data_IF_516632632316
#
_entry.id   IF_516632632316
#
_cell.length_a   1.000
_cell.length_b   1.000
_cell.length_c   1.000
_cell.angle_alpha   90.00
_cell.angle_beta   90.00
_cell.angle_gamma   90.00
#
_symmetry.space_group_name_H-M   'P 1'
#
loop_
_entity.id
_entity.type
_entity.pdbx_description
1 polymer ?
#
# COMPACT_ATOMS: atom_id res chain seq x y z
N UNK A 1 -28.03 4.95 27.79
CA UNK A 1 -27.12 3.49 26.09
C UNK A 1 -26.27 4.80 25.92
N UNK A 2 -25.25 3.68 25.19
CA UNK A 2 -23.78 4.30 24.54
C UNK A 2 -24.30 4.86 22.95
N UNK A 3 -23.15 5.74 22.67
CA UNK A 3 -23.06 6.30 21.41
C UNK A 3 -22.19 5.10 20.79
N UNK A 4 -22.85 5.21 19.22
CA UNK A 4 -22.24 4.41 18.22
C UNK A 4 -20.68 4.51 18.16
N UNK A 5 -19.77 3.52 18.14
CA UNK A 5 -18.19 3.60 17.94
C UNK A 5 -18.05 4.35 16.79
N UNK A 6 -16.53 4.16 17.07
CA UNK A 6 -15.99 5.16 15.63
C UNK A 6 -15.77 4.27 14.74
N UNK A 7 -15.38 2.95 14.87
CA UNK A 7 -15.74 1.39 13.68
C UNK A 7 -16.71 1.56 13.14
N UNK A 8 -18.09 1.83 13.71
CA UNK A 8 -19.25 1.88 13.57
C UNK A 8 -19.66 3.00 12.65
N UNK A 9 -19.03 3.70 12.95
CA UNK A 9 -19.25 5.33 12.08
C UNK A 9 -18.59 5.50 11.02
N UNK A 10 -17.52 5.06 11.04
CA UNK A 10 -16.44 4.50 9.27
C UNK A 10 -17.38 3.67 9.06
N UNK A 11 -17.37 2.69 9.28
CA UNK A 11 -18.65 1.44 8.12
C UNK A 11 -19.82 1.91 7.55
N UNK A 12 -19.88 3.49 7.90
CA UNK A 12 -21.06 4.35 7.24
C UNK A 12 -20.93 5.00 6.07
N UNK A 13 -19.66 5.07 5.77
CA UNK A 13 -19.33 5.49 4.61
C UNK A 13 -19.21 7.13 4.34
N UNK A 14 -19.50 7.67 5.83
CA UNK A 14 -19.78 8.93 5.53
C UNK A 14 -18.99 9.89 5.24
N UNK A 15 -19.12 10.95 4.68
CA UNK A 15 -18.09 11.84 4.31
C UNK A 15 -17.12 11.73 4.82
N UNK A 16 -16.93 12.34 6.36
CA UNK A 16 -16.06 12.07 7.18
C UNK A 16 -14.73 11.52 7.44
N UNK A 17 -15.52 10.10 6.71
CA UNK A 17 -14.55 8.94 6.97
C UNK A 17 -14.37 8.19 5.54
N UNK A 18 -15.15 8.88 4.69
CA UNK A 18 -14.48 8.70 2.96
C UNK A 18 -13.34 9.64 2.21
N UNK A 19 -12.38 8.85 1.65
CA UNK A 19 -11.26 9.31 1.27
C UNK A 19 -11.69 11.21 0.56
N UNK A 20 -11.04 11.84 0.88
CA UNK A 20 -11.14 13.44 0.05
C UNK A 20 -11.27 12.80 -1.71
N UNK A 21 -12.03 13.91 -2.04
CA UNK A 21 -12.15 14.51 -3.88
C UNK A 21 -10.71 14.26 -3.89
N UNK A 22 -10.09 13.85 -4.95
CA UNK A 22 -8.57 14.45 -5.83
C UNK A 22 -8.10 13.71 -5.18
N UNK A 23 -8.27 12.37 -4.17
CA UNK A 23 -6.86 11.91 -3.53
C UNK A 23 -6.89 10.58 -4.49
N UNK A 24 -7.54 9.91 -5.31
CA UNK A 24 -7.37 8.81 -5.99
C UNK A 24 -8.20 8.83 -7.60
N UNK A 25 -7.81 9.87 -8.14
CA UNK A 25 -8.30 10.58 -9.43
C UNK A 25 -7.63 10.50 -10.65
N UNK A 26 -6.24 10.12 -9.90
CA UNK A 26 -5.31 9.22 -10.84
C UNK A 26 -5.16 7.52 -10.74
N UNK A 27 -5.36 7.20 -12.07
CA UNK A 27 -5.08 5.59 -12.20
C UNK A 27 -4.09 5.10 -12.82
N UNK A 28 -3.42 4.86 -11.55
CA UNK A 28 -1.44 4.08 -11.52
C UNK A 28 -1.74 2.68 -11.62
N UNK A 29 -2.10 1.97 -13.49
CA UNK A 29 -2.02 1.11 -13.43
C UNK A 29 -1.57 0.89 -15.19
N UNK A 30 -0.96 -0.37 -15.17
CA UNK A 30 0.01 -0.77 -16.20
C UNK A 30 -1.59 -0.70 -17.70
N UNK A 31 -1.12 -0.66 -18.88
CA UNK A 31 -1.70 -0.43 -19.78
C UNK A 31 -2.57 -1.77 -19.82
N UNK A 32 -3.98 -2.08 -20.32
CA UNK A 32 -4.69 -3.26 -20.18
C UNK A 32 -3.77 -4.04 -20.93
N UNK A 33 -3.39 -3.65 -22.30
CA UNK A 33 -3.85 -4.44 -23.77
C UNK A 33 -2.08 -4.36 -24.20
N UNK A 34 -1.52 -5.84 -23.65
CA UNK A 34 0.03 -5.67 -23.63
C UNK A 34 0.68 -6.59 -24.21
N UNK A 35 -0.29 -7.53 -25.11
CA UNK A 35 0.68 -7.92 -26.23
C UNK A 35 1.43 -7.18 -27.33
N UNK A 36 1.44 -6.51 -27.30
CA UNK A 36 2.17 -5.29 -28.11
C UNK A 36 3.20 -4.38 -27.25
N UNK A 37 4.45 -4.85 -27.56
CA UNK A 37 5.21 -4.08 -26.67
C UNK A 37 5.03 -2.51 -27.08
N UNK A 38 4.79 -1.66 -26.06
CA UNK A 38 4.99 -0.83 -26.22
C UNK A 38 6.45 0.30 -25.79
N UNK A 39 6.55 1.49 -26.38
CA UNK A 39 7.79 2.10 -25.59
C UNK A 39 7.33 3.85 -25.27
N UNK A 40 7.99 4.71 -23.99
CA UNK A 40 6.77 5.42 -23.84
C UNK A 40 8.02 6.48 -23.46
N UNK A 41 8.31 7.52 -23.41
CA UNK A 41 9.02 8.66 -22.83
C UNK A 41 8.15 9.45 -21.34
N UNK A 42 9.29 9.33 -20.66
CA UNK A 42 8.55 10.12 -18.85
C UNK A 42 8.40 11.46 -19.38
N UNK A 43 7.37 12.22 -19.35
CA UNK A 43 7.22 13.30 -19.90
C UNK A 43 7.01 14.25 -18.08
N UNK A 44 6.34 13.87 -17.52
CA UNK A 44 6.57 14.51 -16.10
C UNK A 44 6.99 13.50 -14.83
N UNK A 45 7.61 14.31 -13.58
CA UNK A 45 7.52 13.65 -12.27
C UNK A 45 6.70 14.18 -11.45
N UNK A 46 5.60 13.94 -10.60
CA UNK A 46 4.90 14.51 -10.17
C UNK A 46 4.91 13.22 -8.70
N UNK A 47 4.25 14.19 -7.19
CA UNK A 47 3.80 13.71 -5.86
C UNK A 47 2.23 13.84 -6.37
N UNK A 48 1.58 12.69 -5.77
CA UNK A 48 0.34 12.86 -5.27
C UNK A 48 -0.22 12.03 -4.02
N UNK A 49 -1.05 13.02 -3.35
CA UNK A 49 -1.83 12.62 -2.21
C UNK A 49 -2.30 11.55 -1.74
N UNK A 50 -2.57 10.60 -2.89
CA UNK A 50 -3.24 9.23 -2.52
C UNK A 50 -1.70 8.40 -2.44
N UNK A 51 -0.47 8.66 -3.23
CA UNK A 51 0.32 7.93 -3.25
C UNK A 51 1.54 8.06 -2.24
N UNK A 52 2.22 7.49 -1.38
CA UNK A 52 3.61 7.67 -0.80
C UNK A 52 4.53 8.19 -1.96
N UNK A 53 4.76 6.85 -2.93
CA UNK A 53 5.72 6.88 -3.97
C UNK A 53 5.42 8.47 -5.27
N UNK A 54 6.36 9.34 -5.32
CA UNK A 54 6.27 9.66 -6.78
C UNK A 54 5.87 8.99 -7.75
N UNK A 55 5.09 9.84 -8.97
CA UNK A 55 4.79 8.81 -9.86
C UNK A 55 4.96 9.68 -11.30
N UNK A 56 5.15 9.13 -12.37
CA UNK A 56 5.56 9.41 -13.39
C UNK A 56 4.29 9.40 -14.57
N UNK A 57 4.35 10.09 -14.92
CA UNK A 57 3.19 10.35 -16.68
C UNK A 57 4.46 9.74 -17.55
N UNK A 58 3.40 9.22 -18.71
CA UNK A 58 4.58 8.64 -19.86
C UNK A 58 3.30 8.93 -20.81
N UNK A 59 4.06 9.25 -21.67
CA UNK A 59 3.47 9.29 -23.26
C UNK A 59 3.89 8.28 -23.99
N UNK A 60 3.39 7.37 -24.51
CA UNK A 60 3.44 5.78 -25.49
C UNK A 60 3.75 6.59 -27.05
N UNK A 61 4.25 5.78 -27.41
CA UNK A 61 4.08 5.40 -28.69
C UNK A 61 2.63 5.95 -29.97
N UNK A 62 1.68 5.05 -28.91
CA UNK A 62 0.02 5.41 -29.70
C UNK A 62 -0.39 6.81 -29.52
N UNK A 63 0.29 7.94 -28.74
CA UNK A 63 -0.05 9.07 -27.81
C UNK A 63 -1.12 8.92 -26.55
N UNK A 64 -0.64 7.95 -26.35
CA UNK A 64 -1.72 7.69 -25.37
C UNK A 64 -1.18 8.14 -23.91
N UNK A 65 -1.45 8.61 -22.71
CA UNK A 65 -1.11 9.12 -21.33
C UNK A 65 -1.32 8.03 -20.61
N UNK A 66 -0.40 7.67 -19.65
CA UNK A 66 -0.33 7.03 -18.73
C UNK A 66 0.51 6.94 -17.51
N UNK A 67 0.20 6.98 -16.26
CA UNK A 67 0.64 7.28 -15.06
C UNK A 67 1.41 5.63 -14.37
N UNK A 68 2.59 5.59 -14.01
CA UNK A 68 3.38 4.60 -13.17
C UNK A 68 3.64 5.02 -12.32
N UNK A 69 4.16 4.29 -10.97
CA UNK A 69 5.31 4.44 -10.08
C UNK A 69 6.67 4.70 -10.64
N UNK A 70 7.27 5.95 -10.13
CA UNK A 70 8.44 6.21 -10.40
C UNK A 70 9.59 5.29 -10.10
N UNK A 71 10.34 4.58 -10.61
CA UNK A 71 11.33 4.26 -10.00
C UNK A 71 12.87 5.15 -9.20
N UNK A 72 13.55 4.81 -8.13
CA UNK A 72 14.42 5.14 -7.74
C UNK A 72 15.87 6.02 -9.17
N UNK A 73 16.23 6.91 -9.49
CA UNK A 73 16.98 7.39 -10.42
C UNK A 73 16.30 7.77 -12.23
N UNK A 74 15.61 7.64 -11.91
CA UNK A 74 14.32 7.80 -13.50
C UNK A 74 14.59 9.67 -13.65
N UNK A 75 14.64 9.72 -14.57
CA UNK A 75 14.46 11.12 -15.17
C UNK A 75 13.98 11.52 -16.46
N UNK A 76 12.93 12.61 -16.34
CA UNK A 76 12.00 13.18 -17.37
C UNK A 76 13.03 13.02 -18.60
N UNK A 77 12.18 12.69 -19.72
CA UNK A 77 12.40 12.51 -21.26
C UNK A 77 13.29 10.42 -20.86
N UNK A 78 13.29 9.89 -19.84
CA UNK A 78 13.83 8.17 -20.06
C UNK A 78 12.81 7.92 -20.87
N UNK A 79 13.37 6.93 -21.84
CA UNK A 79 12.53 5.45 -22.05
C UNK A 79 12.12 4.76 -21.50
N UNK A 80 10.88 4.31 -21.52
CA UNK A 80 10.27 3.37 -20.80
C UNK A 80 9.84 2.12 -21.76
N UNK A 81 10.33 0.88 -21.84
CA UNK A 81 9.15 -0.51 -22.22
C UNK A 81 8.42 -1.08 -21.98
N UNK A 82 7.33 -1.44 -22.46
CA UNK A 82 6.06 -2.42 -21.90
C UNK A 82 6.53 -3.32 -22.67
N UNK A 83 6.31 -4.90 -22.00
CA UNK A 83 6.25 -5.82 -22.95
C UNK A 83 7.14 -6.07 -23.62
N UNK A 84 8.26 -5.65 -23.50
CA UNK A 84 10.02 -5.86 -24.20
C UNK A 84 10.74 -6.54 -23.01
N UNK A 85 11.60 -6.97 -23.70
CA UNK A 85 12.79 -8.05 -22.67
C UNK A 85 14.09 -7.05 -22.90
N UNK A 86 13.50 -5.95 -22.63
CA UNK A 86 14.32 -4.79 -22.26
C UNK A 86 14.64 -4.29 -20.93
N UNK A 87 15.58 -4.82 -19.98
CA UNK A 87 15.90 -4.58 -18.49
C UNK A 87 16.16 -3.21 -18.16
N UNK A 88 15.65 -1.81 -18.95
CA UNK A 88 15.72 -1.13 -18.11
C UNK A 88 14.99 -0.47 -17.30
N UNK A 89 15.54 0.31 -16.43
CA UNK A 89 15.02 0.95 -15.31
C UNK A 89 13.84 1.31 -15.03
N UNK A 90 12.83 0.96 -14.62
CA UNK A 90 10.91 1.54 -14.73
C UNK A 90 10.35 0.91 -15.98
N UNK A 91 11.05 0.11 -16.87
CA UNK A 91 10.12 -0.87 -17.82
C UNK A 91 9.49 -2.39 -17.02
N UNK A 92 8.40 -2.26 -17.79
CA UNK A 92 7.39 -3.17 -17.58
C UNK A 92 7.67 -4.54 -18.62
N UNK A 93 8.01 -5.95 -17.51
CA UNK A 93 8.23 -7.34 -18.18
C UNK A 93 7.57 -8.22 -17.16
N UNK A 94 7.42 -9.39 -17.83
CA UNK A 94 7.04 -10.45 -17.12
C UNK A 94 7.58 -10.95 -16.57
N UNK A 95 7.14 -11.44 -15.19
CA UNK A 95 8.65 -11.77 -14.48
C UNK A 95 8.80 -12.91 -14.49
N UNK A 96 8.39 -14.30 -15.33
CA UNK A 96 9.38 -15.03 -16.22
C UNK A 96 10.27 -14.76 -16.87
N UNK A 97 10.54 -13.29 -17.37
CA UNK A 97 11.37 -13.04 -17.92
C UNK A 97 12.52 -12.54 -17.74
N UNK A 98 12.39 -12.19 -16.03
CA UNK A 98 13.54 -11.66 -15.53
C UNK A 98 14.35 -11.74 -14.66
N UNK A 99 15.65 -11.74 -15.14
CA UNK A 99 16.69 -12.80 -14.38
C UNK A 99 16.56 -12.51 -12.54
N UNK A 100 16.84 -13.79 -11.84
CA UNK A 100 16.97 -13.96 -11.17
C UNK A 100 18.07 -12.76 -9.99
N UNK A 101 17.59 -12.29 -8.49
CA UNK A 101 18.30 -11.50 -8.13
C UNK A 101 17.85 -10.33 -8.61
N UNK A 102 17.17 -9.30 -9.94
CA UNK A 102 16.99 -8.53 -9.68
C UNK A 102 15.78 -7.95 -9.24
N UNK A 103 15.99 -6.51 -8.41
CA UNK A 103 15.18 -5.53 -7.68
C UNK A 103 13.94 -5.32 -9.06
N UNK A 104 12.81 -5.65 -8.94
CA UNK A 104 11.23 -5.39 -8.70
C UNK A 104 10.25 -4.85 -7.90
N UNK A 105 9.21 -4.25 -8.30
CA UNK A 105 8.46 -3.44 -7.77
C UNK A 105 7.12 -3.19 -8.73
N UNK A 106 5.84 -2.64 -8.13
CA UNK A 106 4.54 -2.80 -8.76
C UNK A 106 4.12 -3.90 -9.30
N UNK A 107 4.43 -4.96 -8.80
CA UNK A 107 4.10 -6.57 -8.94
C UNK A 107 2.42 -6.98 -8.83
N UNK A 108 2.13 -7.41 -9.94
CA UNK A 108 0.82 -8.20 -10.50
C UNK A 108 0.91 -9.25 -9.58
N UNK A 109 -0.50 -9.10 -8.46
CA UNK A 109 -0.64 -11.00 -8.32
C UNK A 109 -1.64 -11.50 -8.94
N UNK A 110 -2.07 -11.49 -10.12
CA UNK A 110 -2.84 -12.35 -11.23
C UNK A 110 -2.48 -11.38 -12.55
N UNK A 111 -2.33 -11.99 -13.41
CA UNK A 111 -2.01 -11.70 -14.83
C UNK A 111 -2.93 -10.32 -15.01
N UNK A 112 -2.15 -9.39 -15.59
CA UNK A 112 -3.22 -8.15 -16.01
C UNK A 112 -4.39 -7.34 -15.05
N UNK A 113 -3.84 -7.39 -13.76
CA UNK A 113 -4.45 -6.90 -12.85
C UNK A 113 -3.68 -5.20 -12.38
N UNK A 114 -3.00 -5.03 -13.08
CA UNK A 114 -2.06 -3.48 -13.52
C UNK A 114 -1.15 -3.42 -11.90
N UNK A 115 -0.72 -4.27 -11.32
CA UNK A 115 0.03 -3.89 -10.19
C UNK A 115 -0.35 -3.26 -8.55
N UNK A 116 -0.46 -4.75 -7.77
CA UNK A 116 -0.56 -4.38 -6.58
C UNK A 116 0.20 -4.40 -5.55
N UNK A 117 1.57 -5.25 -5.92
CA UNK A 117 1.97 -5.70 -4.50
C UNK A 117 3.71 -4.59 -4.69
N UNK A 118 4.37 -3.66 -3.60
CA UNK A 118 5.38 -3.16 -3.88
C UNK A 118 5.35 -1.91 -4.28
N UNK A 119 4.39 -1.36 -4.01
CA UNK A 119 3.87 0.05 -4.65
C UNK A 119 3.98 1.54 -3.75
N UNK A 120 4.91 1.26 -2.15
CA UNK A 120 5.33 2.08 -1.07
C UNK A 120 6.61 2.53 -1.67
N UNK A 121 7.03 3.81 -1.36
CA UNK A 121 7.58 4.47 -1.22
C UNK A 121 9.27 3.77 -0.66
N UNK A 122 10.62 3.70 -1.19
CA UNK A 122 11.75 2.77 -1.07
C UNK A 122 11.65 1.58 -0.85
N UNK A 123 10.11 0.99 -1.51
CA UNK A 123 10.11 -0.47 -1.16
C UNK A 123 10.65 -1.18 -2.98
N UNK A 124 11.28 -2.15 -2.59
CA UNK A 124 11.62 -3.02 -3.59
C UNK A 124 11.25 -4.74 -2.70
N UNK A 125 11.04 -5.49 -4.15
CA UNK A 125 11.31 -7.40 -3.96
C UNK A 125 12.12 -7.85 -4.71
N UNK A 126 12.48 -8.78 -5.05
CA UNK A 126 13.31 -9.39 -5.62
C UNK A 126 13.36 -11.01 -6.16
N UNK A 127 13.67 -11.52 -7.35
CA UNK A 127 12.89 -12.44 -7.88
C UNK A 127 14.55 -13.39 -7.83
N UNK A 128 13.90 -14.68 -6.84
CA UNK A 128 14.72 -15.62 -5.95
C UNK A 128 14.79 -16.58 -6.55
N UNK A 129 14.04 -17.21 -7.42
CA UNK A 129 14.05 -18.37 -8.07
C UNK A 129 12.49 -18.23 -9.25
N UNK A 130 13.13 -19.38 -10.40
CA UNK A 130 12.28 -19.42 -11.48
C UNK A 130 12.19 -20.83 -11.29
N UNK A 131 10.74 -21.47 -10.84
CA UNK A 131 9.74 -22.64 -10.88
C UNK A 131 9.30 -22.96 -12.88
N UNK A 132 8.96 -24.16 -12.70
CA UNK A 132 7.89 -24.63 -14.10
C UNK A 132 6.64 -23.97 -14.07
N UNK A 133 6.39 -22.58 -14.83
CA UNK A 133 5.49 -21.90 -15.10
C UNK A 133 4.80 -20.67 -13.81
N UNK A 134 5.73 -20.60 -13.04
CA UNK A 134 5.70 -19.92 -11.50
C UNK A 134 7.46 -19.14 -11.26
N UNK A 135 7.11 -17.81 -10.83
CA UNK A 135 8.49 -17.50 -10.09
C UNK A 135 8.41 -16.66 -8.26
N UNK A 136 9.41 -17.22 -7.93
CA UNK A 136 9.40 -17.33 -6.15
C UNK A 136 9.54 -15.73 -6.61
N UNK A 137 9.19 -14.75 -5.79
CA UNK A 137 9.77 -13.09 -5.25
C UNK A 137 9.63 -12.98 -4.07
N UNK A 138 10.62 -12.39 -3.47
CA UNK A 138 11.14 -11.95 -1.85
C UNK A 138 10.45 -10.48 -2.14
N UNK A 139 9.32 -10.44 -0.76
CA UNK A 139 8.74 -8.96 -0.99
C UNK A 139 9.25 -8.39 0.03
N UNK A 140 9.25 -7.07 0.80
CA UNK A 140 9.93 -6.16 0.93
C UNK A 140 9.79 -6.67 2.49
N UNK A 141 8.65 -7.08 3.05
CA UNK A 141 8.58 -8.29 4.28
C UNK A 141 9.37 -9.33 4.84
N UNK A 142 9.66 -9.96 4.02
CA UNK A 142 10.94 -10.98 3.27
C UNK A 142 9.79 -12.22 3.85
N UNK A 143 8.88 -12.14 3.24
CA UNK A 143 8.07 -13.24 2.77
C UNK A 143 8.08 -13.42 1.15
N UNK A 144 8.26 -14.91 1.20
CA UNK A 144 8.26 -15.09 -0.32
C UNK A 144 6.59 -15.35 -0.77
N UNK A 145 6.87 -15.06 -2.09
CA UNK A 145 5.60 -15.65 -2.76
C UNK A 145 5.71 -16.12 -3.72
N UNK A 146 4.60 -17.17 -4.07
CA UNK A 146 4.80 -17.19 -5.46
C UNK A 146 3.73 -16.88 -6.52
N UNK A 147 4.51 -16.42 -7.82
CA UNK A 147 3.31 -15.82 -8.40
C UNK A 147 3.40 -16.75 -9.93
N UNK A 148 2.51 -16.52 -10.67
CA UNK A 148 2.63 -16.78 -12.55
C UNK A 148 3.26 -16.30 -13.48
N UNK A 149 4.27 -16.73 -14.17
CA UNK A 149 5.28 -15.92 -14.94
C UNK A 149 4.63 -15.44 -15.93
N UNK A 150 3.61 -14.82 -15.94
CA UNK A 150 2.50 -14.14 -16.96
C UNK A 150 2.15 -13.10 -16.17
N UNK A 151 2.35 -13.03 -14.70
CA UNK A 151 2.65 -11.61 -14.42
C UNK A 151 3.33 -10.46 -14.50
N UNK A 152 3.28 -9.14 -14.50
CA UNK A 152 4.24 -8.02 -14.69
C UNK A 152 4.83 -7.23 -13.42
N UNK A 153 5.58 -7.17 -13.89
CA UNK A 153 6.50 -6.16 -12.66
C UNK A 153 7.07 -5.05 -13.18
N UNK A 154 6.97 -4.01 -12.58
CA UNK A 154 8.58 -2.82 -13.19
C UNK A 154 9.67 -3.12 -12.36
N UNK A 155 10.74 -2.37 -13.35
CA UNK A 155 12.20 -2.88 -13.02
C UNK A 155 13.09 -1.82 -12.26
N UNK A 156 13.60 -2.26 -10.94
CA UNK A 156 13.95 -1.40 -9.51
C UNK A 156 13.22 -1.22 -8.80
N UNK A 157 13.83 -0.04 -7.97
CA UNK A 157 13.23 0.17 -6.50
C UNK A 157 12.33 1.09 -6.75
N UNK A 158 11.19 1.50 -6.11
CA UNK A 158 10.22 2.41 -5.88
C UNK A 158 10.98 3.77 -4.95
N UNK A 159 10.67 4.74 -5.77
CA UNK A 159 12.00 5.79 -5.44
C UNK A 159 10.81 6.78 -4.18
N UNK A 160 11.64 7.60 -3.45
CA UNK A 160 11.21 8.24 -2.08
C UNK A 160 11.22 7.65 -0.78
N UNK A 161 12.97 6.71 -1.19
CA UNK A 161 13.14 5.78 -0.10
C UNK A 161 13.69 6.78 0.91
N UNK A 162 13.46 6.05 2.15
CA UNK A 162 13.70 7.04 3.37
C UNK A 162 13.08 7.69 4.11
N UNK A 163 11.80 8.42 3.30
CA UNK A 163 10.30 9.11 3.67
C UNK A 163 9.55 8.50 4.65
N UNK A 164 9.51 7.25 5.50
CA UNK A 164 8.71 6.87 6.32
C UNK A 164 10.01 6.64 7.47
N UNK A 165 11.22 6.99 7.51
CA UNK A 165 11.97 6.63 8.51
C UNK A 165 12.22 7.97 8.98
N UNK A 166 12.10 8.93 8.47
CA UNK A 166 12.30 10.81 8.67
C UNK A 166 11.17 10.91 10.13
N UNK A 167 11.70 10.97 11.33
CA UNK A 167 10.81 11.47 12.27
C UNK A 167 10.08 12.76 12.19
N UNK A 168 8.62 12.70 12.51
CA UNK A 168 7.72 13.83 12.43
C UNK A 168 8.10 14.78 13.36
N UNK A 169 9.01 14.05 14.94
CA UNK A 169 9.60 15.46 15.59
C UNK A 169 8.37 16.04 16.02
N UNK A 170 6.62 16.51 15.88
CA UNK A 170 5.90 17.45 16.55
C UNK A 170 4.31 16.87 15.83
N UNK A 171 3.84 17.12 17.00
CA UNK A 171 2.17 16.50 16.73
C UNK A 171 1.79 17.34 15.26
N UNK A 172 2.05 18.31 14.94
CA UNK A 172 1.47 19.29 13.99
C UNK A 172 1.82 18.30 12.61
N UNK A 173 2.77 18.30 12.50
CA UNK A 173 3.00 17.97 11.06
C UNK A 173 2.34 16.17 10.83
N UNK A 174 2.38 15.65 12.05
CA UNK A 174 1.30 13.93 12.49
C UNK A 174 -0.28 14.84 11.94
N UNK A 175 -0.53 15.92 12.51
CA UNK A 175 -2.02 16.43 12.20
C UNK A 175 -2.12 16.61 10.45
N UNK A 176 -1.50 17.46 9.87
CA UNK A 176 -1.17 17.56 9.04
C UNK A 176 -1.21 16.73 8.01
N UNK A 177 -0.16 15.75 7.98
CA UNK A 177 -0.18 14.57 7.04
C UNK A 177 -1.81 13.53 7.96
N UNK A 178 -2.17 13.24 8.78
CA UNK A 178 -3.62 12.89 8.99
C UNK A 178 -4.95 13.11 7.90
N UNK A 179 -4.39 14.73 8.26
CA UNK A 179 -5.72 15.08 7.76
C UNK A 179 -5.57 15.33 6.42
N UNK A 180 -4.63 15.35 5.51
CA UNK A 180 -4.64 15.57 4.06
C UNK A 180 -4.94 14.07 3.49
N UNK A 181 -4.98 12.97 4.29
CA UNK A 181 -5.46 11.82 3.79
C UNK A 181 -6.53 10.86 4.31
N UNK A 182 -7.64 12.46 5.12
CA UNK A 182 -8.58 12.22 5.99
C UNK A 182 -8.85 10.98 7.04
N UNK A 183 -7.45 10.96 7.11
CA UNK A 183 -7.51 9.76 8.12
C UNK A 183 -7.54 10.15 9.61
N UNK A 184 -7.99 9.15 10.40
CA UNK A 184 -8.71 9.89 11.94
C UNK A 184 -7.29 9.86 12.89
N UNK A 185 -6.95 10.86 13.56
CA UNK A 185 -5.78 11.22 14.32
C UNK A 185 -6.35 12.55 15.49
N UNK A 186 -5.98 12.40 16.57
CA UNK A 186 -5.64 11.34 17.16
C UNK A 186 -5.87 9.70 17.57
N UNK A 187 -5.30 8.81 18.22
CA UNK A 187 -5.82 7.78 18.33
C UNK A 187 -6.00 7.54 19.80
N UNK A 188 -7.01 7.72 20.16
CA UNK A 188 -7.45 7.95 21.58
C UNK A 188 -7.49 6.22 22.07
N UNK A 189 -6.98 6.33 23.07
CA UNK A 189 -7.09 4.48 23.70
C UNK A 189 -8.33 4.68 24.35
N UNK A 190 -9.18 3.45 24.21
CA UNK A 190 -10.89 3.40 24.58
C UNK A 190 -10.88 3.79 26.33
N UNK A 191 -9.54 2.93 27.29
CA UNK A 191 -9.68 3.15 28.15
C UNK A 191 -9.73 4.71 28.74
N UNK A 192 -9.50 5.86 27.78
CA UNK A 192 -9.12 6.80 28.15
C UNK A 192 -10.64 8.26 27.68
N UNK A 193 -11.19 7.49 27.29
CA UNK A 193 -12.67 7.57 26.60
C UNK A 193 -13.75 7.77 28.05
N UNK A 194 -14.53 8.14 27.59
CA UNK A 194 -16.00 8.35 28.55
C UNK A 194 -16.53 6.98 28.02
N UNK A 195 -17.34 6.10 29.03
CA UNK A 195 -18.40 5.08 28.86
C UNK A 195 -19.44 5.27 27.82
N UNK A 196 -19.73 6.73 27.44
CA UNK A 196 -20.72 6.80 26.63
C UNK A 196 -20.50 6.34 25.20
N UNK A 197 -18.63 7.03 25.04
CA UNK A 197 -18.20 6.48 23.84
C UNK A 197 -17.22 4.78 23.51
N UNK A 198 -17.23 4.56 24.50
CA UNK A 198 -16.00 3.05 24.81
C UNK A 198 -16.55 2.56 25.55
N UNK A 199 -16.57 0.71 25.60
CA UNK A 199 -17.13 0.11 26.38
C UNK A 199 -15.97 -0.02 27.74
N UNK A 200 -14.44 0.73 27.30
CA UNK A 200 -13.57 0.50 28.16
C UNK A 200 -13.39 1.66 28.92
N UNK A 201 -14.25 2.72 28.91
CA UNK A 201 -14.14 4.26 29.47
C UNK A 201 -15.10 3.98 30.80
N UNK A 202 -14.37 4.87 32.11
CA UNK A 202 -15.04 4.91 32.95
C UNK A 202 -13.88 5.88 33.52
N UNK A 203 -14.20 6.47 34.98
CA UNK A 203 -13.51 7.52 36.18
C UNK A 203 -12.30 6.73 36.05
N UNK A 204 -11.63 5.61 35.84
CA UNK A 204 -10.65 5.00 36.65
C UNK A 204 -9.71 4.77 35.90
N UNK A 205 -9.76 4.86 34.81
CA UNK A 205 -8.83 4.22 33.43
C UNK A 205 -8.51 3.27 33.54
N UNK A 206 -9.46 2.43 34.15
CA UNK A 206 -9.21 1.00 34.16
C UNK A 206 -10.16 -0.13 33.20
N UNK A 207 -10.03 -0.92 32.52
CA UNK A 207 -10.74 -0.84 31.57
C UNK A 207 -12.07 -1.94 32.49
N UNK A 208 -12.23 -2.21 33.56
CA UNK A 208 -13.00 -2.67 34.30
C UNK A 208 -14.24 -4.10 34.21
N UNK A 209 -13.30 -4.37 32.67
CA UNK A 209 -13.53 -5.49 32.16
C UNK A 209 -12.51 -6.40 31.42
N UNK A 210 -12.86 -7.24 30.81
CA UNK A 210 -11.82 -8.19 29.83
C UNK A 210 -11.57 -7.52 28.81
N UNK A 211 -10.90 -7.70 28.34
CA UNK A 211 -10.05 -7.05 26.86
C UNK A 211 -10.23 -8.40 26.06
N UNK A 212 -10.59 -9.46 26.12
CA UNK A 212 -10.81 -10.93 25.44
C UNK A 212 -12.53 -10.51 25.04
N UNK A 213 -12.64 -10.35 24.11
CA UNK A 213 -13.79 -10.19 23.48
C UNK A 213 -14.34 -11.13 22.04
N UNK A 214 -15.16 -12.24 22.43
CA UNK A 214 -15.65 -13.56 21.71
C UNK A 214 -15.94 -12.64 19.80
N UNK A 215 -15.50 -13.44 19.30
CA UNK A 215 -15.66 -12.75 17.50
C UNK A 215 -17.22 -12.62 17.62
N UNK A 216 -18.48 -13.58 18.24
CA UNK A 216 -19.48 -13.46 18.11
C UNK A 216 -20.47 -11.93 19.03
N UNK A 217 -19.30 -11.49 19.73
CA UNK A 217 -19.52 -10.17 20.21
C UNK A 217 -20.72 -9.45 19.86
N UNK A 218 -21.81 -8.78 19.98
CA UNK A 218 -22.55 -8.25 19.18
C UNK A 218 -21.70 -6.54 18.85
N UNK A 219 -22.18 -5.58 17.72
CA UNK A 219 -21.85 -4.39 17.18
C UNK A 219 -21.88 -3.60 18.17
N UNK A 220 -20.80 -2.76 18.56
CA UNK A 220 -20.88 -2.13 19.73
C UNK A 220 -20.08 -2.53 21.13
N UNK A 221 -20.20 -3.90 21.65
CA UNK A 221 -19.48 -4.59 22.16
C UNK A 221 -18.51 -5.18 21.75
N UNK A 222 -17.73 -5.53 20.17
CA UNK A 222 -16.53 -6.33 20.01
C UNK A 222 -15.72 -5.09 19.56
N UNK A 223 -15.33 -5.07 21.30
CA UNK A 223 -13.91 -4.06 21.28
C UNK A 223 -12.69 -5.02 21.98
N UNK A 224 -11.51 -4.38 21.92
CA UNK A 224 -10.31 -5.31 22.36
C UNK A 224 -9.80 -5.89 21.71
N UNK A 225 -9.23 -7.27 21.99
CA UNK A 225 -8.42 -8.31 21.56
C UNK A 225 -9.74 -9.28 21.27
N UNK A 226 -9.99 -9.26 20.04
CA UNK A 226 -11.50 -10.12 19.38
C UNK A 226 -10.47 -11.07 19.02
N UNK A 227 -11.51 -12.21 19.20
CA UNK A 227 -11.13 -13.76 18.90
C UNK A 227 -9.80 -14.45 20.10
N UNK A 228 -9.12 -13.68 20.37
CA UNK A 228 -7.83 -13.45 20.58
C UNK A 228 -7.75 -15.17 21.83
N UNK A 229 -7.07 -16.14 21.29
CA UNK A 229 -6.42 -17.07 22.33
C UNK A 229 -5.74 -16.90 23.60
N UNK A 230 -4.98 -15.73 23.19
CA UNK A 230 -3.71 -15.13 24.17
C UNK A 230 -3.93 -13.93 24.16
N UNK A 231 -3.59 -13.06 25.57
CA UNK A 231 -3.05 -11.44 25.17
C UNK A 231 -1.10 -11.57 25.83
N UNK A 232 -0.65 -10.95 25.21
CA UNK A 232 1.31 -10.52 25.80
C UNK A 232 1.97 -11.25 24.87
N UNK A 233 2.96 -10.73 25.26
CA UNK A 233 4.29 -11.57 24.33
C UNK A 233 4.43 -13.10 24.02
N UNK A 234 4.71 -13.33 23.15
CA UNK A 234 4.78 -15.17 22.67
C UNK A 234 6.12 -15.64 23.29
N UNK A 235 6.03 -16.27 23.85
CA UNK A 235 7.67 -16.90 24.44
C UNK A 235 7.75 -17.30 23.73
N UNK A 236 9.28 -16.95 22.61
CA UNK A 236 9.89 -18.80 22.63
C UNK A 236 10.12 -19.56 22.60
N UNK A 237 9.21 -20.64 22.51
CA UNK A 237 9.99 -21.96 22.73
C UNK A 237 11.06 -22.12 22.02
#
# INVERSE_FOLDING_TARGET
MGKRLRQQRRGKGSKAYSKRPGTFDISVNYPYNTKASKEGEVTRLFNHTGHTAPLMEIEYDDFTNGNMIAPEGIKVHDKVYIGKETFTLGSVCRIGDIPEGMPVYNIESTPGDGGKLVRSAGSTAYITAHLSGATNVTLPSRASVVLNDDCRAQLGAVAGGGMTDQPLVKAGKSHYIMHATNRMWPKIRGVKSNPVDHPFGGKQHHKGKSSMTSRNAPPGRKVGHIAASRTGRRKKG
#
